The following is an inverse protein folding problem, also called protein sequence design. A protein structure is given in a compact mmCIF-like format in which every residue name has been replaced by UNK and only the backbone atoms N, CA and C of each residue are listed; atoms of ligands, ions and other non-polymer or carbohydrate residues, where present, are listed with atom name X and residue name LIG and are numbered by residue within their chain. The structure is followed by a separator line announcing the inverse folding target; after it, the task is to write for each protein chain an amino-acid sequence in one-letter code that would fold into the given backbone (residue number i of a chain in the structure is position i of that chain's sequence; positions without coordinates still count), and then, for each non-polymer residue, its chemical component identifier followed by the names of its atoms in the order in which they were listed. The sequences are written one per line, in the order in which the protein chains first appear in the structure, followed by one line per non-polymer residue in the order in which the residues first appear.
data_IF_908914722944
#
_entry.id   IF_908914722944
#
_cell.length_a   1.000
_cell.length_b   1.000
_cell.length_c   1.000
_cell.angle_alpha   90.00
_cell.angle_beta   90.00
_cell.angle_gamma   90.00
#
_symmetry.space_group_name_H-M   'P 1'
#
loop_
_entity.id
_entity.type
_entity.pdbx_description
1 polymer ?
#
# COMPACT_ATOMS: atom_id res chain seq x y z
N UNK A 1 3.11 -0.64 14.89
CA UNK A 1 2.26 0.80 15.50
C UNK A 1 2.94 2.09 14.37
N UNK A 2 1.94 3.09 13.82
CA UNK A 2 2.52 4.62 13.54
C UNK A 2 2.94 5.21 14.46
N UNK A 3 4.27 6.11 14.57
CA UNK A 3 4.90 7.04 15.57
C UNK A 3 4.92 8.07 15.22
N UNK A 4 4.94 8.97 16.30
CA UNK A 4 5.09 10.35 16.20
C UNK A 4 6.53 10.77 15.54
N UNK A 5 6.34 11.70 14.44
CA UNK A 5 7.83 12.53 13.71
C UNK A 5 8.20 13.25 14.74
N UNK A 6 9.89 12.68 14.71
CA UNK A 6 10.64 13.17 15.42
C UNK A 6 11.98 14.10 14.42
N UNK A 7 11.56 14.57 13.04
CA UNK A 7 13.27 14.86 12.53
C UNK A 7 14.09 13.87 11.92
N UNK A 8 14.04 12.35 12.58
CA UNK A 8 15.15 12.08 12.09
C UNK A 8 14.74 11.06 10.68
N UNK A 9 15.11 11.46 9.67
CA UNK A 9 14.70 10.73 8.43
C UNK A 9 14.48 9.24 8.74
N UNK A 10 14.75 8.13 9.19
CA UNK A 10 15.02 6.97 9.03
C UNK A 10 14.16 6.78 10.09
N UNK A 11 13.82 6.94 11.00
CA UNK A 11 12.57 7.04 12.10
C UNK A 11 11.47 6.93 11.64
N UNK A 12 11.32 8.22 10.87
CA UNK A 12 9.79 8.98 10.22
C UNK A 12 9.94 8.04 8.88
N UNK A 13 10.44 7.50 8.41
CA UNK A 13 10.32 6.79 7.20
C UNK A 13 9.53 5.73 7.51
N UNK A 14 10.67 4.69 8.32
CA UNK A 14 10.03 3.54 8.91
C UNK A 14 8.60 3.88 9.71
N UNK A 15 8.56 4.83 10.89
CA UNK A 15 7.26 4.89 12.08
C UNK A 15 6.76 5.70 11.15
N UNK A 16 5.93 6.77 10.83
CA UNK A 16 5.52 7.66 10.03
C UNK A 16 4.74 7.21 9.36
N UNK A 17 3.49 7.55 9.38
CA UNK A 17 2.00 7.32 7.96
C UNK A 17 1.77 8.59 8.15
N UNK A 18 1.78 9.54 8.73
CA UNK A 18 0.70 10.79 8.50
C UNK A 18 1.32 11.49 7.46
N UNK A 19 0.32 11.92 6.48
CA UNK A 19 0.18 12.63 5.66
C UNK A 19 0.86 11.97 4.29
N UNK A 20 1.32 10.59 4.80
CA UNK A 20 2.54 9.79 3.62
C UNK A 20 1.44 9.60 2.23
N UNK A 21 1.89 10.13 1.14
CA UNK A 21 1.42 9.86 -0.37
C UNK A 21 2.25 8.54 -0.70
N UNK A 22 1.57 7.55 -1.14
CA UNK A 22 2.17 6.37 -2.28
C UNK A 22 1.80 6.54 -3.51
N UNK A 23 3.05 6.78 -4.29
CA UNK A 23 2.98 7.54 -5.61
C UNK A 23 3.11 6.21 -6.28
N UNK A 24 4.18 5.19 -6.02
CA UNK A 24 4.68 3.99 -6.48
C UNK A 24 3.94 3.22 -7.43
N UNK A 25 4.39 2.61 -8.30
CA UNK A 25 3.99 1.70 -8.91
C UNK A 25 3.08 0.54 -8.90
N UNK A 26 3.21 -0.06 -7.88
CA UNK A 26 2.16 -0.94 -7.13
C UNK A 26 1.14 -0.22 -6.91
N UNK A 27 1.11 1.09 -5.48
CA UNK A 27 -0.13 1.76 -5.66
C UNK A 27 -1.02 2.52 -6.98
N UNK A 28 -0.27 2.45 -7.53
CA UNK A 28 -0.98 3.30 -8.96
C UNK A 28 -1.98 2.16 -9.51
N UNK A 29 -0.98 1.30 -9.55
CA UNK A 29 -1.72 -0.18 -9.91
C UNK A 29 -3.06 -0.94 -9.62
N UNK A 30 -2.87 -0.62 -8.10
CA UNK A 30 -4.11 -1.28 -7.04
C UNK A 30 -5.25 -0.40 -7.39
N UNK A 31 -4.96 0.91 -7.51
CA UNK A 31 -6.22 1.80 -7.71
C UNK A 31 -6.63 1.54 -9.21
N UNK A 32 -6.09 1.60 -10.10
CA UNK A 32 -6.42 1.65 -11.89
C UNK A 32 -6.82 0.11 -12.27
N UNK A 33 -6.21 -0.90 -11.97
CA UNK A 33 -6.79 -1.80 -12.37
C UNK A 33 -8.65 -2.57 -11.74
N UNK A 34 -9.07 -3.02 -12.91
CA UNK A 34 -10.37 -3.56 -13.18
C UNK A 34 -10.26 -5.17 -12.62
N UNK A 35 -9.52 -5.46 -12.59
CA UNK A 35 -9.72 -7.15 -11.98
C UNK A 35 -10.38 -7.49 -10.91
N UNK A 36 -10.94 -8.70 -10.68
CA UNK A 36 -11.71 -8.83 -9.43
C UNK A 36 -10.83 -9.43 -8.51
N UNK A 37 -9.34 -9.35 -8.36
CA UNK A 37 -8.41 -9.46 -7.54
C UNK A 37 -7.10 -9.38 -8.17
N UNK A 38 -6.15 -8.49 -7.60
CA UNK A 38 -4.63 -8.32 -8.01
C UNK A 38 -3.98 -8.53 -6.29
N UNK A 39 -3.01 -9.89 -6.33
CA UNK A 39 -2.01 -9.87 -5.86
C UNK A 39 -0.50 -9.53 -6.37
N UNK A 40 -0.01 -8.41 -5.60
CA UNK A 40 1.15 -8.21 -6.20
C UNK A 40 2.44 -7.84 -5.17
N UNK A 41 3.67 -8.53 -5.00
CA UNK A 41 4.63 -8.38 -4.14
C UNK A 41 4.72 -6.62 -3.74
N UNK A 42 5.04 -6.57 -3.11
CA UNK A 42 5.19 -5.19 -2.80
C UNK A 42 6.74 -4.95 -1.88
N UNK A 43 7.61 -4.32 -2.43
CA UNK A 43 9.09 -4.18 -1.76
C UNK A 43 8.82 -2.38 -1.59
N UNK A 44 8.22 -2.36 -0.18
CA UNK A 44 8.70 -1.29 0.24
C UNK A 44 10.34 -0.30 0.03
N UNK A 45 10.14 1.29 0.38
CA UNK A 45 11.40 2.10 0.82
C UNK A 45 11.91 1.58 1.98
N UNK A 46 11.19 1.29 2.51
CA UNK A 46 11.74 0.57 4.18
C UNK A 46 12.70 -0.91 4.19
N UNK A 47 12.72 -1.06 2.48
CA UNK A 47 13.14 -2.91 2.54
C UNK A 47 12.79 -4.15 2.99
N UNK A 48 11.10 -3.17 3.52
CA UNK A 48 10.30 -4.62 3.90
C UNK A 48 9.54 -5.59 2.87
N UNK A 49 9.25 -6.83 2.59
CA UNK A 49 8.77 -7.26 1.33
C UNK A 49 7.48 -7.29 2.49
N UNK A 50 6.15 -7.16 1.40
CA UNK A 50 5.50 -7.14 1.58
C UNK A 50 4.35 -7.91 0.51
N UNK A 51 3.03 -8.80 0.99
CA UNK A 51 1.92 -9.33 -0.44
C UNK A 51 0.94 -7.87 -0.30
N UNK A 52 0.89 -7.49 -1.25
CA UNK A 52 -0.30 -6.11 -1.79
C UNK A 52 -1.62 -7.50 -2.41
N UNK A 53 -2.53 -7.10 -1.54
CA UNK A 53 -3.86 -7.54 -2.12
C UNK A 53 -4.73 -6.35 -2.68
N UNK A 54 -4.92 -6.58 -3.65
CA UNK A 54 -6.60 -5.49 -3.97
C UNK A 54 -7.29 -5.63 -4.61
N UNK A 55 -8.71 -4.87 -4.61
CA UNK A 55 -10.00 -5.04 -5.09
C UNK A 55 -10.64 -3.83 -6.19
N UNK A 56 -11.26 -3.61 -6.79
CA UNK A 56 -11.57 -2.23 -7.64
C UNK A 56 -12.64 -2.23 -6.71
N UNK A 57 -12.88 -0.79 -6.93
CA UNK A 57 -14.38 0.05 -5.51
C UNK A 57 -14.71 0.49 -6.88
N UNK A 58 -16.46 0.30 -7.19
CA UNK A 58 -17.23 1.08 -7.98
C UNK A 58 -18.29 1.31 -7.19
N UNK A 59 -19.03 3.14 -7.63
CA UNK A 59 -20.00 3.25 -7.15
C UNK A 59 -20.90 4.08 -8.23
N UNK A 60 -21.90 3.47 -8.20
CA UNK A 60 -23.12 3.88 -9.51
C UNK A 60 -22.54 3.27 -10.82
N UNK A 61 -21.55 2.24 -10.89
CA UNK A 61 -21.06 1.20 -11.73
C UNK A 61 -20.09 2.01 -12.78
N UNK A 62 -19.66 3.25 -11.47
CA UNK A 62 -18.15 4.06 -12.23
C UNK A 62 -17.34 3.30 -11.30
N UNK A 63 -15.99 3.16 -11.81
CA UNK A 63 -14.68 2.77 -11.17
C UNK A 63 -14.06 3.79 -10.49
N UNK A 64 -13.97 3.78 -8.99
CA UNK A 64 -13.84 5.04 -8.32
C UNK A 64 -12.31 4.56 -7.76
N UNK A 65 -11.19 3.55 -7.87
CA UNK A 65 -10.40 3.60 -7.45
C UNK A 65 -10.27 1.68 -6.54
N UNK A 66 -9.65 1.37 -5.73
CA UNK A 66 -9.01 0.18 -5.23
C UNK A 66 -9.30 0.28 -3.75
N UNK A 67 -9.63 -0.60 -3.19
CA UNK A 67 -9.46 -0.91 -1.65
C UNK A 67 -8.23 -2.16 -1.65
N UNK A 68 -7.43 -1.94 -1.25
CA UNK A 68 -5.52 -2.65 -0.78
C UNK A 68 -5.57 -3.07 1.08
N UNK A 69 -4.86 -4.12 1.22
CA UNK A 69 -4.57 -4.55 2.32
C UNK A 69 -3.11 -5.10 2.25
N UNK A 70 -2.19 -4.50 3.02
CA UNK A 70 -0.35 -5.03 2.57
C UNK A 70 -0.51 -6.69 3.75
N UNK A 71 -0.16 -7.39 4.19
CA UNK A 71 0.09 -8.03 4.56
C UNK A 71 1.29 -8.66 4.92
N UNK A 72 2.28 -9.05 5.85
CA UNK A 72 3.51 -9.92 5.58
C UNK A 72 3.58 -11.37 5.09
N UNK A 73 4.23 -11.95 4.25
CA UNK A 73 3.75 -13.65 3.85
C UNK A 73 4.26 -14.13 5.23
N UNK A 74 3.25 -15.20 5.44
CA UNK A 74 3.33 -16.12 6.47
C UNK A 74 4.96 -16.43 6.15
N UNK A 75 5.60 -16.96 7.27
CA UNK A 75 7.45 -17.04 7.52
C UNK A 75 6.83 -18.58 7.63
N UNK A 76 7.23 -19.56 6.75
CA UNK A 76 7.25 -20.96 6.79
C UNK A 76 8.47 -21.09 8.13
#
# INVERSE_FOLDING_TARGET
MSANRNGDYEHDLKLSRSKRIYDDPTGSRCGAHEKPLLLQTYKRDTGEIMRDLSVPVYVNGKHWGGFRVGYKPETA
#
